data_IF_285224842604
#
_entry.id   IF_285224842604
#
_cell.length_a   1.000
_cell.length_b   1.000
_cell.length_c   1.000
_cell.angle_alpha   90.00
_cell.angle_beta   90.00
_cell.angle_gamma   90.00
#
_symmetry.space_group_name_H-M   'P 1'
#
loop_
_entity.id
_entity.type
_entity.pdbx_description
1 polymer ?
#
# COMPACT_ATOMS: atom_id res chain seq x y z
N UNK A 1 -3.31 19.07 7.42
CA UNK A 1 -4.61 17.53 6.75
C UNK A 1 -3.62 16.99 5.17
N UNK A 2 -3.27 16.48 5.75
CA UNK A 2 -2.27 15.08 4.91
C UNK A 2 -2.70 13.74 4.25
N UNK A 3 -3.75 13.46 5.38
CA UNK A 3 -4.10 12.36 5.38
C UNK A 3 -4.74 11.90 3.95
N UNK A 4 -5.88 12.46 3.85
CA UNK A 4 -6.87 11.99 2.78
C UNK A 4 -5.82 12.02 1.16
N UNK A 5 -5.05 13.11 0.64
CA UNK A 5 -4.28 13.22 -0.16
C UNK A 5 -3.13 12.02 -0.42
N UNK A 6 -2.70 11.89 0.61
CA UNK A 6 -1.80 10.30 1.34
C UNK A 6 -2.44 9.52 0.76
N UNK A 7 -3.44 9.43 1.98
CA UNK A 7 -4.54 8.29 1.16
C UNK A 7 -4.81 7.71 -0.51
N UNK A 8 -5.41 8.72 -0.81
CA UNK A 8 -5.70 8.79 -2.36
C UNK A 8 -4.85 8.82 -3.47
N UNK A 9 -3.20 9.46 -3.09
CA UNK A 9 -2.22 9.44 -3.73
C UNK A 9 -1.76 7.67 -3.53
N UNK A 10 -1.61 6.98 -2.44
CA UNK A 10 -1.00 5.98 -2.80
C UNK A 10 -2.07 4.66 -2.99
N UNK A 11 -3.26 5.04 -2.89
CA UNK A 11 -4.42 4.08 -3.73
C UNK A 11 -3.91 4.46 -4.82
N UNK A 12 -4.05 5.51 -5.30
CA UNK A 12 -3.81 5.31 -6.78
C UNK A 12 -2.47 4.43 -7.52
N UNK A 13 -1.56 4.54 -6.35
CA UNK A 13 -0.30 3.71 -6.81
C UNK A 13 -0.13 2.43 -6.66
N UNK A 14 -1.17 1.89 -5.69
CA UNK A 14 -1.63 0.66 -5.33
C UNK A 14 -2.54 0.49 -6.92
N UNK A 15 -3.42 0.96 -7.37
CA UNK A 15 -4.22 0.57 -8.38
C UNK A 15 -3.45 0.42 -9.84
N UNK A 16 -2.54 1.47 -10.19
CA UNK A 16 -1.12 1.42 -11.27
C UNK A 16 -0.92 0.23 -11.02
N UNK A 17 0.01 -0.26 -9.85
CA UNK A 17 0.58 -1.12 -9.90
C UNK A 17 -0.73 -2.50 -10.43
N UNK A 18 -1.89 -2.38 -10.07
CA UNK A 18 -2.39 -3.95 -10.19
C UNK A 18 -2.53 -3.47 -11.65
N UNK A 19 -3.12 -2.34 -12.54
CA UNK A 19 -3.61 -2.63 -13.88
C UNK A 19 -2.47 -3.35 -14.27
N UNK A 20 -1.23 -2.65 -13.89
CA UNK A 20 -0.14 -2.98 -14.65
C UNK A 20 0.12 -4.57 -14.73
N UNK A 21 -0.06 -5.14 -13.29
CA UNK A 21 0.38 -6.79 -13.19
C UNK A 21 -0.88 -7.27 -13.91
N UNK A 22 -1.95 -7.25 -13.83
CA UNK A 22 -3.41 -7.78 -14.76
C UNK A 22 -2.86 -7.48 -16.08
N UNK A 23 -2.55 -6.61 -16.38
CA UNK A 23 -2.14 -6.57 -18.27
C UNK A 23 -1.18 -7.25 -18.66
N UNK A 24 -0.24 -7.53 -17.78
CA UNK A 24 0.96 -8.93 -17.58
C UNK A 24 0.17 -10.36 -17.48
N UNK A 25 -0.56 -10.52 -16.94
CA UNK A 25 -1.21 -12.19 -16.69
C UNK A 25 -2.34 -12.15 -17.64
N UNK A 26 -2.84 -11.10 -18.28
CA UNK A 26 -3.61 -10.99 -19.66
C UNK A 26 -2.42 -11.28 -21.27
N UNK A 27 -1.94 -10.98 -21.02
CA UNK A 27 -0.51 -11.14 -22.09
C UNK A 27 0.62 -12.21 -21.87
N UNK A 28 0.52 -13.30 -20.55
CA UNK A 28 0.99 -14.20 -20.19
C UNK A 28 0.19 -15.75 -20.78
N UNK A 29 1.09 -16.73 -20.88
CA UNK A 29 0.43 -18.01 -21.41
C UNK A 29 0.45 -18.97 -20.41
N UNK A 30 0.75 -18.46 -18.82
CA UNK A 30 0.74 -19.24 -17.49
C UNK A 30 -0.84 -19.16 -17.18
N UNK A 31 -0.92 -20.59 -16.03
CA UNK A 31 -2.07 -20.32 -15.40
C UNK A 31 -2.55 -19.21 -14.92
N UNK A 32 -3.79 -18.45 -15.04
CA UNK A 32 -4.26 -17.26 -14.55
C UNK A 32 -4.76 -17.31 -12.89
N UNK A 33 -4.83 -18.37 -12.40
CA UNK A 33 -5.51 -18.81 -11.68
C UNK A 33 -4.96 -17.98 -10.19
N UNK A 34 -3.33 -18.92 -9.89
CA UNK A 34 -2.75 -18.46 -8.83
C UNK A 34 -2.31 -17.09 -8.77
N UNK A 35 -1.87 -16.51 -9.90
CA UNK A 35 -1.29 -15.28 -10.10
C UNK A 35 -2.03 -14.31 -9.77
N UNK A 36 -3.51 -14.64 -10.38
CA UNK A 36 -4.14 -13.15 -9.91
C UNK A 36 -4.30 -13.30 -8.62
N UNK A 37 -4.62 -14.46 -7.82
CA UNK A 37 -4.81 -14.26 -6.16
C UNK A 37 -3.52 -13.39 -5.47
N UNK A 38 -2.07 -13.70 -6.44
CA UNK A 38 -1.53 -13.11 -5.66
C UNK A 38 -1.30 -11.49 -5.81
N UNK A 39 -1.47 -11.11 -7.23
CA UNK A 39 -1.87 -9.91 -7.64
C UNK A 39 -3.11 -9.09 -6.51
N UNK A 40 -4.08 -9.94 -6.25
CA UNK A 40 -4.83 -9.17 -5.03
C UNK A 40 -5.00 -9.38 -3.43
N UNK A 41 -3.96 -10.95 -3.55
CA UNK A 41 -3.30 -10.62 -1.92
C UNK A 41 -2.56 -9.04 -1.67
N UNK A 42 -1.49 -8.54 -2.81
CA UNK A 42 -0.65 -7.83 -2.41
C UNK A 42 -1.49 -6.53 -2.77
N UNK A 43 -2.17 -6.34 -3.64
CA UNK A 43 -3.15 -5.01 -3.25
C UNK A 43 -4.04 -4.82 -2.37
N UNK A 44 -4.33 -6.12 -1.70
CA UNK A 44 -5.02 -5.82 -0.21
C UNK A 44 -3.84 -5.12 0.63
N UNK A 45 -2.29 -5.84 0.59
CA UNK A 45 -1.84 -5.51 1.72
C UNK A 45 -1.48 -3.93 1.14
N UNK A 46 -1.29 -3.41 -0.14
CA UNK A 46 -1.15 -1.75 -0.59
C UNK A 46 -2.35 -1.09 -0.33
N UNK A 47 -3.46 -1.49 -0.56
CA UNK A 47 -4.55 -1.00 0.30
C UNK A 47 -5.02 -0.38 1.06
N UNK A 48 -4.14 -1.03 2.10
CA UNK A 48 -4.96 -1.17 3.61
C UNK A 48 -4.68 0.38 4.16
N UNK A 49 -3.21 0.65 4.46
CA UNK A 49 -3.19 2.13 4.44
C UNK A 49 -4.01 3.38 4.50
N UNK A 50 -4.01 3.12 2.64
CA UNK A 50 -5.18 3.80 2.69
C UNK A 50 -6.63 3.84 3.02
N UNK A 51 -7.31 3.19 2.81
CA UNK A 51 -8.15 2.79 3.85
C UNK A 51 -8.61 3.31 5.20
N UNK A 52 -7.36 3.02 5.76
CA UNK A 52 -6.78 3.60 7.24
C UNK A 52 -7.03 5.38 7.28
N UNK A 53 -6.35 5.70 6.07
CA UNK A 53 -6.28 6.95 6.21
C UNK A 53 -7.66 7.77 5.59
N UNK A 54 -8.17 7.82 4.73
CA UNK A 54 -9.36 7.94 4.33
C UNK A 54 -10.55 7.71 5.40
N UNK A 55 -10.77 6.47 5.56
CA UNK A 55 -11.69 6.21 6.79
C UNK A 55 -11.29 6.68 8.18
N UNK A 56 -10.41 7.12 8.83
CA UNK A 56 -9.96 8.12 10.05
C UNK A 56 -10.52 9.22 10.42
N UNK A 57 -10.45 9.85 9.16
CA UNK A 57 -11.47 11.56 9.52
C UNK A 57 -10.01 12.51 9.81
N UNK A 58 -10.30 13.22 10.39
CA UNK A 58 -9.81 14.58 10.87
C UNK A 58 -9.31 14.33 12.16
N UNK A 59 -9.37 12.91 13.03
CA UNK A 59 -9.20 12.97 14.47
C UNK A 59 -7.58 12.57 14.84
N UNK A 60 -6.87 12.77 13.99
CA UNK A 60 -5.66 12.21 13.79
C UNK A 60 -4.40 13.24 13.60
N UNK A 61 -4.36 14.26 13.96
CA UNK A 61 -3.21 15.91 14.01
C UNK A 61 -2.02 15.16 14.58
N UNK A 62 -1.49 14.69 14.90
CA UNK A 62 -0.95 14.35 15.33
C UNK A 62 -0.03 13.22 14.27
N UNK A 63 -0.30 12.28 13.74
CA UNK A 63 0.53 11.84 12.72
C UNK A 63 -0.15 11.88 11.27
N UNK A 64 -0.67 13.23 11.08
CA UNK A 64 -1.12 13.70 9.39
C UNK A 64 0.57 14.14 9.15
N UNK A 65 1.47 14.77 9.88
CA UNK A 65 2.77 14.80 9.92
C UNK A 65 3.55 13.33 8.68
N UNK A 66 3.27 12.15 9.23
CA UNK A 66 3.63 11.32 8.70
C UNK A 66 2.84 9.97 7.82
N UNK A 67 1.69 10.57 7.15
CA UNK A 67 1.03 10.88 5.95
C UNK A 67 1.43 10.05 4.95
N UNK A 68 2.16 11.44 4.18
CA UNK A 68 3.12 11.26 2.93
C UNK A 68 3.99 10.44 3.08
N UNK A 69 4.48 9.25 4.19
CA UNK A 69 5.10 8.00 4.12
C UNK A 69 4.93 7.25 3.49
N UNK A 70 3.69 7.10 3.47
CA UNK A 70 3.04 5.68 2.83
C UNK A 70 3.00 6.01 1.22
N UNK A 71 2.18 7.05 0.83
CA UNK A 71 2.69 6.71 -0.61
C UNK A 71 4.05 6.96 -1.07
N UNK A 72 4.65 7.29 -0.58
CA UNK A 72 6.58 7.37 -0.53
C UNK A 72 6.96 5.86 -0.81
N UNK A 73 6.66 5.35 0.35
CA UNK A 73 7.78 3.63 0.50
C UNK A 73 6.83 2.83 -0.54
N UNK A 74 5.24 3.19 -0.86
CA UNK A 74 4.42 2.27 -1.83
C UNK A 74 5.24 2.70 -3.01
N UNK A 75 5.51 3.82 -3.21
CA UNK A 75 5.53 4.55 -4.78
C UNK A 75 7.30 3.78 -4.84
N UNK A 76 8.33 3.92 -3.91
CA UNK A 76 9.47 4.12 -4.28
C UNK A 76 9.34 2.20 -4.17
N UNK A 77 8.96 1.50 -3.65
CA UNK A 77 8.40 0.12 -3.65
C UNK A 77 7.76 -0.27 -4.94
N UNK A 78 7.04 -0.21 -5.87
CA UNK A 78 6.72 0.10 -7.02
C UNK A 78 7.58 0.40 -8.13
N UNK A 79 8.38 1.71 -7.96
CA UNK A 79 9.13 1.68 -9.13
C UNK A 79 10.19 0.86 -9.08
N UNK A 80 10.87 0.41 -7.55
CA UNK A 80 12.04 -0.39 -7.95
C UNK A 80 11.43 -1.98 -8.44
N UNK A 81 10.20 -2.11 -8.30
CA UNK A 81 9.81 -3.25 -9.80
C UNK A 81 9.59 -3.31 -10.59
N UNK A 82 9.33 -1.88 -11.16
CA UNK A 82 9.28 -1.31 -12.58
C UNK A 82 11.14 -1.07 -13.34
N UNK A 83 11.78 -1.05 -12.23
CA UNK A 83 13.32 -0.55 -12.85
C UNK A 83 13.87 -1.73 -12.97
N UNK A 84 14.04 -3.25 -12.11
CA UNK A 84 14.59 -4.54 -11.91
C UNK A 84 13.90 -5.56 -12.84
N UNK A 85 15.19 -5.65 -13.69
CA UNK A 85 14.86 -7.20 -14.97
C UNK A 85 14.94 -8.30 -14.12
N UNK A 86 15.29 -8.27 -12.83
CA UNK A 86 15.89 -9.76 -12.11
C UNK A 86 14.21 -9.34 -10.86
N UNK A 87 13.57 -10.79 -10.94
CA UNK A 87 12.31 -10.85 -9.84
C UNK A 87 12.80 -11.10 -8.85
N UNK A 88 14.03 -11.41 -8.27
CA UNK A 88 14.33 -11.58 -6.85
C UNK A 88 14.97 -10.07 -6.14
N UNK A 89 15.66 -9.48 -6.94
CA UNK A 89 16.17 -7.41 -6.69
C UNK A 89 14.88 -7.08 -7.08
N UNK A 90 13.77 -7.34 -7.45
CA UNK A 90 12.15 -6.52 -7.63
C UNK A 90 11.84 -6.92 -6.48
N UNK A 91 11.47 -8.11 -5.74
CA UNK A 91 10.53 -8.78 -4.62
C UNK A 91 11.43 -8.57 -3.41
N UNK A 92 12.59 -8.92 -3.03
CA UNK A 92 13.16 -8.76 -1.95
C UNK A 92 12.88 -7.51 -1.12
N UNK A 93 12.86 -6.22 -1.71
CA UNK A 93 12.63 -5.20 -0.70
C UNK A 93 11.04 -4.80 -0.66
N UNK A 94 10.47 -4.99 -1.42
CA UNK A 94 8.76 -5.27 -1.29
C UNK A 94 8.82 -5.89 0.12
N UNK A 95 9.30 -6.98 0.48
CA UNK A 95 8.79 -8.44 1.24
C UNK A 95 9.38 -7.61 2.47
N UNK A 96 10.79 -7.36 2.45
CA UNK A 96 11.68 -7.18 3.44
C UNK A 96 11.30 -5.42 4.35
N UNK A 97 10.97 -4.78 3.09
CA UNK A 97 10.57 -3.18 4.00
C UNK A 97 9.12 -2.91 3.48
N UNK A 98 8.57 -2.88 2.26
CA UNK A 98 6.90 -2.27 1.75
C UNK A 98 6.20 -3.06 2.65
N UNK A 99 5.83 -4.27 2.24
CA UNK A 99 4.91 -4.65 3.36
C UNK A 99 4.57 -4.69 4.67
N UNK A 100 6.44 -4.82 5.35
CA UNK A 100 6.06 -4.80 7.02
C UNK A 100 5.86 -3.42 7.22
N UNK A 101 6.45 -2.16 6.79
CA UNK A 101 6.42 -0.58 6.58
C UNK A 101 4.64 -0.58 6.39
N UNK A 102 4.02 -0.93 5.61
CA UNK A 102 2.75 -0.59 5.15
C UNK A 102 1.80 -1.21 6.05
N UNK A 103 1.83 -2.53 6.86
CA UNK A 103 0.95 -3.32 7.75
C UNK A 103 1.29 -2.68 9.50
N UNK A 104 2.42 -2.20 9.61
CA UNK A 104 2.41 -1.55 10.92
C UNK A 104 2.11 -0.05 10.62
N UNK A 105 1.88 0.26 9.35
CA UNK A 105 1.59 1.88 9.40
C UNK A 105 0.28 1.47 9.38
N UNK A 106 -0.82 1.06 8.88
CA UNK A 106 -1.81 1.03 9.19
C UNK A 106 -2.54 0.72 10.51
N UNK A 107 -1.93 -0.61 11.18
CA UNK A 107 -2.02 -0.97 12.98
C UNK A 107 -1.91 0.38 13.60
N UNK A 108 -1.21 1.06 13.49
CA UNK A 108 -0.31 2.27 14.47
C UNK A 108 -1.66 3.11 14.24
N UNK A 109 -1.83 3.41 12.91
CA UNK A 109 -2.91 4.35 12.52
C UNK A 109 -3.91 3.69 13.27
N UNK A 110 -4.50 2.19 12.77
CA UNK A 110 -5.86 1.96 13.51
C UNK A 110 -6.24 1.73 14.87
N UNK A 111 -5.43 1.00 15.70
CA UNK A 111 -5.36 1.21 17.01
C UNK A 111 -5.24 2.62 17.94
N UNK A 112 -4.29 3.70 16.95
CA UNK A 112 -5.08 4.87 17.62
C UNK A 112 -5.90 5.25 17.69
N UNK A 113 -6.85 5.55 16.31
CA UNK A 113 -8.38 5.90 16.56
C UNK A 113 -9.03 5.39 17.49
N UNK A 114 -9.02 4.18 18.06
CA UNK A 114 -9.80 3.43 18.87
C UNK A 114 -9.74 4.01 20.55
N UNK A 115 -7.83 4.38 20.68
CA UNK A 115 -8.07 5.14 22.21
C UNK A 115 -8.25 6.58 21.83
N UNK A 116 -8.32 6.93 20.45
CA UNK A 116 -9.25 8.58 20.55
C UNK A 116 -10.81 8.33 21.13
N UNK A 117 -11.10 6.94 20.64
CA UNK A 117 -12.87 7.46 20.78
C UNK A 117 -13.02 6.61 21.94
N UNK A 118 -12.36 5.89 22.59
CA UNK A 118 -12.62 5.70 24.21
C UNK A 118 -12.35 6.76 25.16
N UNK A 119 -11.66 7.59 24.80
CA UNK A 119 -10.99 9.30 25.66
C UNK A 119 -12.61 10.09 25.64
N UNK A 120 -13.31 10.12 24.96
CA UNK A 120 -14.29 10.55 24.97
C UNK A 120 -15.71 10.29 25.27
#
# INVERSE_FOLDING_TARGET
MLARPSGYAGAAIAALWAARQTGRLYSSTEPFGPELMNVARNLGIFILPALVLLLAGPFRMWFDRFAPLYPLVLGAGVLNVYMQDDALAAGLPLIVLVYPFLAIFALAYLLRGRVSEMRN
#
